data_IF_063664473557
#
_entry.id   IF_063664473557
#
_cell.length_a   1.000
_cell.length_b   1.000
_cell.length_c   1.000
_cell.angle_alpha   90.00
_cell.angle_beta   90.00
_cell.angle_gamma   90.00
#
_symmetry.space_group_name_H-M   'P 1'
#
loop_
_entity.id
_entity.type
_entity.pdbx_description
1 polymer ?
#
# COMPACT_ATOMS: atom_id res chain seq x y z
N UNK A 1 1.74 -22.93 -10.09
CA UNK A 1 2.31 -21.38 -10.49
C UNK A 1 1.03 -20.78 -9.77
N UNK A 2 0.13 -20.22 -10.42
CA UNK A 2 -0.96 -19.16 -9.95
C UNK A 2 -1.28 -19.08 -8.44
N UNK A 3 -1.07 -20.20 -7.37
CA UNK A 3 -1.24 -19.96 -6.30
C UNK A 3 0.21 -18.87 -5.52
N UNK A 4 1.18 -19.06 -6.28
CA UNK A 4 2.05 -18.40 -5.33
C UNK A 4 2.33 -16.97 -6.29
N UNK A 5 1.35 -16.87 -7.03
CA UNK A 5 1.65 -15.03 -8.04
C UNK A 5 0.69 -14.95 -7.32
N UNK A 6 0.02 -14.99 -6.95
CA UNK A 6 -1.34 -14.09 -5.83
C UNK A 6 -0.87 -13.62 -4.58
N UNK A 7 -0.02 -14.68 -4.21
CA UNK A 7 0.83 -14.05 -2.88
C UNK A 7 1.68 -12.93 -3.34
N UNK A 8 2.75 -13.17 -4.09
CA UNK A 8 3.58 -11.84 -4.75
C UNK A 8 2.69 -10.85 -5.36
N UNK A 9 2.20 -10.96 -5.75
CA UNK A 9 0.95 -10.08 -6.09
C UNK A 9 0.86 -8.87 -5.25
N UNK A 10 0.18 -9.76 -3.97
CA UNK A 10 -0.17 -9.25 -2.41
C UNK A 10 0.92 -8.06 -2.24
N UNK A 11 1.88 -8.65 -1.93
CA UNK A 11 3.46 -8.16 -1.48
C UNK A 11 4.02 -6.41 -2.91
N UNK A 12 3.79 -7.07 -3.86
CA UNK A 12 4.42 -6.19 -4.53
C UNK A 12 3.33 -5.22 -4.82
N UNK A 13 2.46 -4.97 -4.63
CA UNK A 13 1.27 -3.56 -4.90
C UNK A 13 1.87 -2.50 -3.44
N UNK A 14 1.71 -3.08 -2.07
CA UNK A 14 1.91 -2.27 -1.01
C UNK A 14 3.43 -1.52 -1.52
N UNK A 15 4.58 -2.64 -1.61
CA UNK A 15 5.89 -2.23 -2.09
C UNK A 15 6.18 -0.87 -3.15
N UNK A 16 5.31 -1.16 -4.10
CA UNK A 16 5.48 -0.12 -5.44
C UNK A 16 4.24 1.41 -4.79
N UNK A 17 3.62 1.01 -4.13
CA UNK A 17 2.79 2.27 -3.66
C UNK A 17 3.85 3.04 -2.56
N UNK A 18 4.26 2.51 -1.72
CA UNK A 18 5.35 2.96 -0.99
C UNK A 18 6.69 3.55 -1.07
N UNK A 19 7.05 2.96 -2.57
CA UNK A 19 8.41 3.98 -3.23
C UNK A 19 7.29 5.01 -3.91
N UNK A 20 6.49 5.27 -4.16
CA UNK A 20 5.87 6.15 -4.90
C UNK A 20 5.35 7.28 -3.81
N UNK A 21 5.09 6.62 -2.45
CA UNK A 21 5.07 8.12 -1.80
C UNK A 21 6.20 8.19 -0.96
N UNK A 22 7.39 7.55 -0.82
CA UNK A 22 8.70 8.12 -0.66
C UNK A 22 8.96 8.79 -1.46
N UNK A 23 8.96 8.74 -2.71
CA UNK A 23 8.87 9.99 -3.75
C UNK A 23 8.32 10.95 -3.84
N UNK A 24 7.40 10.89 -3.96
CA UNK A 24 6.19 12.09 -3.05
C UNK A 24 6.84 12.97 -1.96
N UNK A 25 7.43 12.37 -0.96
CA UNK A 25 7.58 12.93 0.56
C UNK A 25 8.79 13.58 -0.10
N UNK A 26 9.35 12.80 -0.18
CA UNK A 26 11.75 13.22 -0.55
C UNK A 26 11.53 13.82 -1.50
N UNK A 27 10.75 13.95 -2.96
CA UNK A 27 11.06 14.19 -4.41
C UNK A 27 12.33 13.69 -4.84
N UNK A 28 12.74 12.54 -4.48
CA UNK A 28 14.19 11.66 -5.13
C UNK A 28 14.19 11.99 -6.85
N UNK A 29 13.11 11.38 -7.47
CA UNK A 29 13.23 11.78 -9.11
C UNK A 29 11.92 12.29 -8.98
N UNK A 30 12.35 12.89 -9.95
CA UNK A 30 11.11 14.05 -10.43
C UNK A 30 9.91 13.69 -11.50
N UNK A 31 9.04 13.82 -10.53
CA UNK A 31 7.73 13.05 -11.33
C UNK A 31 6.71 14.04 -11.17
N UNK A 32 5.70 14.06 -11.90
CA UNK A 32 5.09 15.13 -12.06
C UNK A 32 3.24 14.66 -11.65
N UNK A 33 3.39 13.85 -10.90
CA UNK A 33 2.13 13.19 -9.92
C UNK A 33 1.66 13.55 -9.05
N UNK A 34 2.16 14.42 -8.27
CA UNK A 34 1.09 15.83 -7.73
C UNK A 34 0.88 14.45 -5.98
N UNK A 35 -0.18 14.76 -5.45
CA UNK A 35 -1.13 14.16 -4.60
C UNK A 35 -1.62 13.05 -4.79
N UNK A 36 -1.62 12.03 -5.69
CA UNK A 36 -1.98 11.19 -6.35
C UNK A 36 -0.95 9.28 -5.41
N UNK A 37 0.00 9.45 -5.43
CA UNK A 37 0.73 8.41 -4.39
C UNK A 37 0.23 8.81 -3.17
N UNK A 38 -0.46 9.41 -2.74
CA UNK A 38 -1.15 9.26 -1.24
C UNK A 38 -2.62 9.27 -1.25
N UNK A 39 -3.23 9.45 -2.27
CA UNK A 39 -4.70 8.52 -2.75
C UNK A 39 -4.75 7.67 -3.11
N UNK A 40 -3.94 6.99 -3.99
CA UNK A 40 -3.93 5.81 -4.48
C UNK A 40 -3.77 4.43 -3.44
N UNK A 41 -3.58 4.29 -2.32
CA UNK A 41 -3.51 3.36 -1.12
C UNK A 41 -5.09 2.89 -1.11
N UNK A 42 -5.95 4.58 -0.93
CA UNK A 42 -7.43 4.24 -0.44
C UNK A 42 -7.89 2.91 -1.90
N UNK A 43 -7.38 3.29 -3.05
CA UNK A 43 -8.11 2.16 -4.13
C UNK A 43 -7.47 0.95 -4.29
N UNK A 44 -6.40 0.94 -4.40
CA UNK A 44 -4.94 -0.16 -4.74
C UNK A 44 -5.04 -1.06 -3.67
N UNK A 45 -4.67 -0.60 -2.11
CA UNK A 45 -4.12 -1.29 -0.72
C UNK A 45 -5.67 -2.25 -0.56
N UNK A 46 -6.81 -2.19 -1.03
CA UNK A 46 -8.19 -2.72 -0.75
C UNK A 46 -7.94 -4.32 -1.49
N UNK A 47 -7.69 -3.90 -2.52
CA UNK A 47 -7.52 -5.06 -3.71
C UNK A 47 -6.22 -5.79 -3.79
N UNK A 48 -5.03 -5.17 -2.91
CA UNK A 48 -3.84 -6.28 -2.44
C UNK A 48 -4.26 -6.77 -1.32
N UNK A 49 -4.68 -6.20 0.00
CA UNK A 49 -5.35 -6.91 0.51
C UNK A 49 -6.48 -8.31 0.81
N UNK A 50 -7.52 -8.30 -0.46
CA UNK A 50 -8.37 -8.97 -0.80
C UNK A 50 -7.54 -9.94 -1.10
N UNK A 51 -6.65 -10.12 -2.16
CA UNK A 51 -5.41 -11.06 -3.02
C UNK A 51 -4.86 -11.47 -1.64
N UNK A 52 -4.11 -11.07 -0.52
CA UNK A 52 -3.12 -11.28 0.35
C UNK A 52 -4.06 -12.68 1.13
N UNK A 53 -5.75 -12.38 1.72
CA UNK A 53 -6.30 -12.58 2.29
C UNK A 53 -7.01 -14.41 1.52
N UNK A 54 -6.91 -14.34 0.11
CA UNK A 54 -7.07 -15.10 -1.32
C UNK A 54 -5.73 -16.26 -1.10
N UNK A 55 -4.60 -15.54 -0.91
CA UNK A 55 -3.41 -16.17 -1.06
C UNK A 55 -3.12 -17.05 0.22
N UNK A 56 -3.34 -16.43 1.32
CA UNK A 56 -3.34 -16.65 2.76
C UNK A 56 -4.31 -17.96 3.16
N UNK A 57 -5.63 -18.13 2.85
CA UNK A 57 -6.35 -19.11 2.74
C UNK A 57 -6.00 -20.31 1.88
N UNK A 58 -5.65 -20.13 0.40
CA UNK A 58 -5.00 -21.41 -0.35
C UNK A 58 -3.58 -22.23 0.23
N UNK A 59 -2.87 -21.28 0.58
CA UNK A 59 -1.18 -21.86 1.17
C UNK A 59 -0.86 -21.69 2.87
N UNK A 60 -1.46 -20.64 3.61
CA UNK A 60 -1.37 -20.24 4.73
C UNK A 60 -0.01 -19.67 4.86
N UNK A 61 0.39 -19.22 3.70
CA UNK A 61 2.11 -18.29 3.41
C UNK A 61 2.47 -17.13 4.01
N UNK A 62 3.21 -17.22 4.82
CA UNK A 62 3.66 -16.12 5.55
C UNK A 62 3.51 -15.04 4.56
N UNK A 63 3.88 -15.29 3.01
CA UNK A 63 4.09 -14.01 2.10
C UNK A 63 3.03 -12.99 1.92
N UNK A 64 1.92 -14.32 1.85
CA UNK A 64 0.18 -13.41 1.81
C UNK A 64 0.05 -12.78 2.51
N UNK A 65 0.54 -13.34 4.09
CA UNK A 65 0.13 -12.87 5.33
C UNK A 65 0.99 -11.78 6.07
N UNK A 66 2.15 -11.27 5.01
CA UNK A 66 2.79 -10.36 5.07
C UNK A 66 2.49 -8.52 4.00
N UNK A 67 1.78 -9.66 2.84
CA UNK A 67 1.49 -8.75 1.99
C UNK A 67 0.14 -8.08 2.41
N UNK A 68 -0.49 -8.91 2.95
CA UNK A 68 -2.33 -9.00 3.77
C UNK A 68 -1.97 -7.36 4.46
N UNK A 69 -1.02 -7.77 6.07
CA UNK A 69 -0.91 -7.06 6.54
C UNK A 69 -0.23 -5.49 6.57
N UNK A 70 0.50 -5.39 5.24
CA UNK A 70 1.12 -4.02 4.51
C UNK A 70 0.17 -3.15 3.73
N UNK A 71 -0.70 -4.19 3.23
CA UNK A 71 -1.52 -3.58 2.45
C UNK A 71 -2.59 -2.91 3.37
N UNK A 72 -3.54 -3.78 4.53
CA UNK A 72 -4.06 -2.63 5.51
C UNK A 72 -3.02 -1.64 6.05
N UNK A 73 -1.83 -1.70 6.60
CA UNK A 73 -1.16 -0.34 7.26
C UNK A 73 -1.03 0.77 6.10
N UNK A 74 -0.84 0.65 4.70
CA UNK A 74 -0.41 1.19 3.82
C UNK A 74 -1.85 1.78 3.56
N UNK A 75 -3.05 1.42 3.82
CA UNK A 75 -4.22 1.59 3.17
C UNK A 75 -4.60 3.06 4.42
N UNK A 76 -4.05 2.77 5.66
CA UNK A 76 -4.24 3.76 6.82
C UNK A 76 -3.53 4.41 6.71
N UNK A 77 -2.57 4.80 6.06
CA UNK A 77 -1.50 5.50 6.13
C UNK A 77 -1.87 6.79 5.76
N UNK A 78 -2.52 7.08 4.45
CA UNK A 78 -3.53 8.16 4.10
C UNK A 78 -4.27 9.15 4.84
N UNK A 79 -4.78 8.07 6.14
CA UNK A 79 -5.88 8.46 6.76
C UNK A 79 -4.66 9.41 8.23
N UNK A 80 -3.62 8.73 8.39
CA UNK A 80 -2.73 9.18 9.39
C UNK A 80 -1.79 10.18 9.18
N UNK A 81 -2.04 10.59 7.80
CA UNK A 81 -1.10 11.89 7.17
C UNK A 81 -2.12 12.70 6.87
N UNK A 82 -3.45 12.71 6.76
CA UNK A 82 -4.46 14.27 6.67
C UNK A 82 -4.17 14.27 8.36
N UNK A 83 -4.02 13.59 9.35
CA UNK A 83 -5.13 13.48 10.55
C UNK A 83 -3.68 14.64 10.78
N UNK A 84 -2.66 14.10 10.53
CA UNK A 84 -1.51 14.85 11.51
C UNK A 84 -1.30 15.98 10.95
N UNK A 85 -1.53 16.42 9.69
CA UNK A 85 -1.26 17.19 8.60
C UNK A 85 -2.70 18.43 9.00
N UNK A 86 -3.65 18.28 9.25
CA UNK A 86 -4.10 18.86 9.97
C UNK A 86 -3.80 19.14 11.38
N UNK A 87 -3.67 18.80 12.32
CA UNK A 87 -3.23 18.82 13.63
C UNK A 87 -2.22 19.83 13.66
N UNK A 88 -1.27 19.72 12.79
CA UNK A 88 0.25 20.33 12.40
C UNK A 88 0.03 21.77 12.16
N UNK A 89 -0.81 21.57 11.21
CA UNK A 89 -1.19 22.85 10.75
C UNK A 89 -2.27 23.53 10.06
N UNK A 90 -3.03 23.54 11.33
CA UNK A 90 -4.15 24.13 12.04
C UNK A 90 -5.19 25.19 10.95
N UNK A 91 -6.08 24.28 9.82
CA UNK A 91 -7.01 24.40 9.51
C UNK A 91 -8.13 23.19 9.56
#
# INVERSE_FOLDING_TARGET
MVKKLISVGSILIPTVLTILIVNFLFDIVPLNIQGLPLVLPFVICPIGAVLGLIGYKMNRDNLARAGMIFNIVLFLFPIAFNIIGTLSGGV
#
